data_IF_740534686655
#
_entry.id   IF_740534686655
#
_cell.length_a   1.000
_cell.length_b   1.000
_cell.length_c   1.000
_cell.angle_alpha   90.00
_cell.angle_beta   90.00
_cell.angle_gamma   90.00
#
_symmetry.space_group_name_H-M   'P 1'
#
loop_
_entity.id
_entity.type
_entity.pdbx_description
1 polymer ?
#
# COMPACT_ATOMS: atom_id res chain seq x y z
N UNK A 1 -8.38 3.96 26.07
CA UNK A 1 -8.07 4.33 24.03
C UNK A 1 -9.13 4.73 23.66
N UNK A 2 -8.57 5.16 22.65
CA UNK A 2 -9.28 6.42 21.51
C UNK A 2 -9.07 5.41 20.14
N UNK A 3 -9.99 4.81 19.76
CA UNK A 3 -10.39 4.57 18.21
C UNK A 3 -11.02 5.39 17.53
N UNK A 4 -10.14 5.59 16.24
CA UNK A 4 -11.22 6.66 15.04
C UNK A 4 -11.42 5.49 14.36
N UNK A 5 -12.43 5.27 13.47
CA UNK A 5 -13.13 4.80 12.48
C UNK A 5 -12.64 5.53 10.92
N UNK A 6 -11.64 5.37 9.98
CA UNK A 6 -11.73 6.08 8.87
C UNK A 6 -12.75 5.69 7.92
N UNK A 7 -13.22 6.71 7.05
CA UNK A 7 -14.00 5.91 6.03
C UNK A 7 -13.61 6.86 4.90
N UNK A 8 -13.03 6.56 4.01
CA UNK A 8 -12.61 7.55 2.82
C UNK A 8 -14.19 7.51 1.80
N UNK A 9 -14.34 8.55 1.68
CA UNK A 9 -15.59 8.25 0.52
C UNK A 9 -15.26 9.38 -0.88
N UNK A 10 -15.87 8.59 -1.71
CA UNK A 10 -16.26 9.42 -3.22
C UNK A 10 -17.61 9.17 -3.90
N UNK A 11 -18.72 9.90 -3.59
CA UNK A 11 -19.70 10.05 -4.01
C UNK A 11 -20.55 8.72 -3.20
N UNK A 12 -20.81 9.00 -2.09
CA UNK A 12 -21.12 7.74 -1.18
C UNK A 12 -22.22 8.32 -0.58
N UNK A 13 -23.17 8.89 -0.48
CA UNK A 13 -24.18 9.52 -0.69
C UNK A 13 -25.53 8.43 -0.18
N UNK A 14 -25.15 7.54 -1.26
CA UNK A 14 -26.57 6.50 -0.78
C UNK A 14 -26.05 5.57 0.49
N UNK A 15 -25.13 5.03 0.15
CA UNK A 15 -24.14 3.63 1.05
C UNK A 15 -23.88 4.28 2.26
N UNK A 16 -23.10 5.24 2.47
CA UNK A 16 -22.85 5.76 3.92
C UNK A 16 -23.41 5.40 5.11
N UNK A 17 -24.74 6.10 4.96
CA UNK A 17 -25.64 5.52 6.21
C UNK A 17 -25.72 4.35 6.33
N UNK A 18 -26.35 3.29 5.60
CA UNK A 18 -25.45 1.64 5.99
C UNK A 18 -24.52 1.60 6.54
N UNK A 19 -23.14 2.15 5.93
CA UNK A 19 -21.64 1.65 6.70
C UNK A 19 -21.81 2.46 7.73
N UNK A 20 -22.32 3.64 8.14
CA UNK A 20 -22.36 3.91 9.35
C UNK A 20 -23.37 3.47 10.74
N UNK A 21 -24.42 2.64 10.21
CA UNK A 21 -25.28 2.22 11.14
C UNK A 21 -24.31 1.06 11.67
N UNK A 22 -23.81 -0.16 10.32
CA UNK A 22 -23.57 -1.33 11.01
C UNK A 22 -21.89 -1.05 11.84
N UNK A 23 -21.42 0.59 12.19
CA UNK A 23 -20.07 0.25 13.15
C UNK A 23 -20.72 0.21 14.25
N UNK A 24 -19.57 -0.29 15.30
CA UNK A 24 -19.66 -0.69 16.35
C UNK A 24 -20.26 0.25 17.52
N UNK A 25 -20.89 0.55 18.16
CA UNK A 25 -20.91 1.32 19.35
C UNK A 25 -20.13 1.48 20.64
N UNK A 26 -19.50 -0.02 20.86
CA UNK A 26 -18.87 -0.33 22.09
C UNK A 26 -17.71 -1.35 21.09
N UNK A 27 -16.65 -1.43 21.80
CA UNK A 27 -15.21 -2.31 21.29
C UNK A 27 -14.42 -2.94 22.76
N UNK A 28 -14.39 -4.13 23.10
CA UNK A 28 -13.74 -4.18 24.20
C UNK A 28 -12.51 -3.71 24.51
N UNK A 29 -11.99 -3.16 25.14
CA UNK A 29 -10.21 -2.49 26.04
C UNK A 29 -10.51 -0.81 24.93
N UNK A 30 -11.49 -0.57 24.47
CA UNK A 30 -11.50 0.45 23.88
C UNK A 30 -12.32 1.75 24.56
N UNK A 31 -12.22 2.99 25.31
CA UNK A 31 -12.75 3.66 25.82
C UNK A 31 -13.85 4.57 25.01
N UNK A 32 -12.98 5.10 23.86
CA UNK A 32 -13.52 6.25 23.03
C UNK A 32 -13.33 6.10 21.86
N UNK A 33 -15.02 5.63 21.09
CA UNK A 33 -14.95 5.65 19.62
C UNK A 33 -15.52 6.64 18.87
N UNK A 34 -14.80 7.36 17.87
CA UNK A 34 -15.02 8.34 16.69
C UNK A 34 -14.59 7.93 15.15
N UNK A 35 -15.50 8.38 14.29
CA UNK A 35 -15.75 8.45 13.49
C UNK A 35 -15.41 9.26 12.65
N UNK A 36 -14.26 9.02 11.47
CA UNK A 36 -13.88 10.20 10.71
C UNK A 36 -14.41 10.07 9.02
N UNK A 37 -14.76 10.77 8.22
CA UNK A 37 -15.18 10.59 7.20
C UNK A 37 -14.16 11.72 6.43
N UNK A 38 -13.74 10.93 5.13
CA UNK A 38 -12.77 11.58 4.73
C UNK A 38 -13.10 11.83 3.29
N UNK A 39 -14.40 12.79 2.72
CA UNK A 39 -14.64 13.37 1.03
C UNK A 39 -13.48 13.88 0.30
N UNK A 40 -13.39 12.70 -0.45
CA UNK A 40 -12.64 12.71 -1.50
C UNK A 40 -13.23 14.05 -2.92
N UNK A 41 -13.42 14.79 -2.43
CA UNK A 41 -14.29 16.08 -3.40
C UNK A 41 -15.39 15.15 -4.00
N UNK A 42 -16.13 15.36 -3.28
CA UNK A 42 -17.49 14.15 -4.11
C UNK A 42 -18.51 15.40 -4.37
N UNK A 43 -18.94 15.06 -5.55
CA UNK A 43 -20.49 16.12 -6.11
C UNK A 43 -21.34 15.97 -5.86
N UNK A 44 -21.71 14.67 -4.91
CA UNK A 44 -23.18 14.46 -4.52
C UNK A 44 -23.16 14.85 -2.95
N UNK A 45 -24.00 14.73 -1.92
CA UNK A 45 -24.81 15.05 -1.23
C UNK A 45 -23.32 14.66 0.42
N UNK A 46 -22.76 13.60 -0.27
CA UNK A 46 -21.54 12.69 0.48
C UNK A 46 -21.58 13.59 2.01
N UNK A 47 -20.75 14.36 2.18
CA UNK A 47 -20.14 15.23 2.93
C UNK A 47 -21.19 16.24 4.03
N UNK A 48 -22.56 16.44 3.61
CA UNK A 48 -23.89 16.38 4.52
C UNK A 48 -24.51 15.36 4.69
N UNK A 49 -24.58 13.82 4.29
CA UNK A 49 -25.03 12.69 4.89
C UNK A 49 -24.25 12.69 5.86
N UNK A 50 -22.80 12.81 6.13
CA UNK A 50 -21.93 11.91 7.24
C UNK A 50 -22.15 12.94 8.38
N UNK A 51 -22.62 14.26 8.16
CA UNK A 51 -22.38 15.49 9.60
C UNK A 51 -23.56 15.31 10.22
N UNK A 52 -25.00 14.81 8.95
CA UNK A 52 -26.26 14.22 9.39
C UNK A 52 -26.14 13.20 10.05
N UNK A 53 -25.28 12.16 10.12
CA UNK A 53 -25.41 11.24 10.76
C UNK A 53 -24.57 11.01 12.27
N UNK A 54 -24.05 11.77 12.20
CA UNK A 54 -23.47 12.44 13.52
C UNK A 54 -22.22 11.93 13.88
N UNK A 55 -21.25 11.93 12.45
CA UNK A 55 -19.66 11.41 12.03
C UNK A 55 -19.24 12.89 12.86
N UNK A 56 -18.23 12.37 13.81
CA UNK A 56 -17.24 12.94 14.52
C UNK A 56 -16.44 14.40 13.97
N UNK A 57 -16.16 13.60 13.03
CA UNK A 57 -14.66 14.04 12.12
C UNK A 57 -15.04 14.40 10.80
N UNK A 58 -15.05 15.54 9.48
CA UNK A 58 -15.43 15.66 8.41
C UNK A 58 -14.27 16.05 7.85
N UNK A 59 -12.99 15.33 6.71
CA UNK A 59 -12.49 15.97 6.15
C UNK A 59 -12.78 16.46 4.98
N UNK A 60 -12.78 17.45 4.10
CA UNK A 60 -13.33 17.46 2.68
C UNK A 60 -12.43 17.80 2.06
N UNK A 61 -11.98 17.44 0.89
CA UNK A 61 -11.06 17.82 -0.62
C UNK A 61 -12.12 18.67 -1.40
N UNK A 62 -10.88 19.97 -2.14
CA UNK A 62 -12.00 20.85 -2.56
C UNK A 62 -11.98 20.17 -4.19
N UNK A 63 -10.99 19.18 -4.90
CA UNK A 63 -11.18 18.22 -5.89
C UNK A 63 -10.78 17.27 -5.51
N UNK A 64 -11.27 16.10 -6.13
CA UNK A 64 -10.86 14.31 -5.94
C UNK A 64 -9.34 14.56 -6.05
N UNK A 65 -8.77 13.84 -5.16
CA UNK A 65 -7.09 13.19 -4.88
C UNK A 65 -6.85 12.14 -4.79
N UNK A 66 -7.88 10.94 -5.20
CA UNK A 66 -7.89 10.02 -5.57
C UNK A 66 -7.66 9.37 -3.59
N UNK A 67 -7.84 7.98 -3.64
CA UNK A 67 -8.03 7.15 -2.61
C UNK A 67 -6.48 7.09 -1.43
N UNK A 68 -5.37 6.99 -2.22
CA UNK A 68 -4.25 7.21 -1.30
C UNK A 68 -4.39 8.80 -0.58
N UNK A 69 -4.39 9.52 -1.12
CA UNK A 69 -4.42 10.53 -0.78
C UNK A 69 -5.79 11.20 0.25
N UNK A 70 -6.45 10.34 0.12
CA UNK A 70 -7.87 10.41 1.24
C UNK A 70 -7.41 9.77 2.49
N UNK A 71 -7.29 8.29 2.20
CA UNK A 71 -6.66 7.78 3.19
C UNK A 71 -5.24 8.40 4.50
N UNK A 72 -4.52 8.79 3.50
CA UNK A 72 -3.36 9.82 4.02
C UNK A 72 -3.63 11.10 4.89
N UNK A 73 -4.79 11.68 4.06
CA UNK A 73 -5.42 12.58 5.21
C UNK A 73 -6.16 12.19 6.71
N UNK A 74 -6.64 11.02 6.05
CA UNK A 74 -7.19 10.43 7.09
C UNK A 74 -6.32 9.91 8.57
N UNK A 75 -5.45 8.84 8.15
CA UNK A 75 -4.30 9.24 8.62
C UNK A 75 -3.66 10.29 9.54
N UNK A 76 -3.93 11.20 9.18
CA UNK A 76 -3.25 12.75 9.93
C UNK A 76 -4.26 13.01 10.82
N UNK A 77 -5.84 13.41 10.31
CA UNK A 77 -6.67 13.62 10.83
C UNK A 77 -6.83 13.04 12.25
N UNK A 78 -6.71 11.19 12.02
CA UNK A 78 -7.20 10.54 13.16
C UNK A 78 -5.77 10.95 14.01
N UNK A 79 -4.83 11.13 13.78
CA UNK A 79 -3.65 11.20 14.59
C UNK A 79 -4.02 11.98 15.42
N UNK A 80 -4.19 13.53 14.74
CA UNK A 80 -4.24 14.86 15.58
C UNK A 80 -5.38 14.66 16.21
N UNK A 81 -6.48 13.97 15.60
CA UNK A 81 -7.33 13.64 16.87
C UNK A 81 -7.33 13.05 17.98
N UNK A 82 -5.83 12.50 18.13
CA UNK A 82 -5.63 11.87 19.12
C UNK A 82 -5.97 10.18 19.43
N UNK A 83 -6.08 9.77 18.42
CA UNK A 83 -6.06 8.26 18.10
C UNK A 83 -5.12 7.19 18.60
N UNK A 84 -5.53 6.58 19.60
CA UNK A 84 -4.14 5.32 19.87
C UNK A 84 -4.29 4.19 18.52
N UNK A 85 -5.84 3.80 18.35
CA UNK A 85 -5.82 2.70 17.10
C UNK A 85 -6.59 3.53 15.73
N UNK A 86 -6.20 3.50 14.69
CA UNK A 86 -7.11 4.03 13.48
C UNK A 86 -7.50 2.62 12.73
N UNK A 87 -8.57 2.31 12.74
CA UNK A 87 -9.63 1.02 11.69
C UNK A 87 -9.98 2.08 10.33
N UNK A 88 -9.52 1.46 9.43
CA UNK A 88 -9.82 1.79 8.25
C UNK A 88 -10.58 0.97 7.38
N UNK A 89 -12.19 1.60 6.99
CA UNK A 89 -13.10 1.13 6.37
C UNK A 89 -13.68 1.32 5.01
N UNK A 90 -13.87 0.61 3.99
CA UNK A 90 -14.74 1.45 2.69
C UNK A 90 -16.31 2.13 3.23
N UNK A 91 -16.66 3.12 2.57
CA UNK A 91 -17.67 3.18 2.67
C UNK A 91 -18.81 2.93 1.80
N UNK A 92 -18.77 1.45 1.16
CA UNK A 92 -19.82 0.56 0.12
C UNK A 92 -20.43 -0.79 0.95
N UNK A 93 -19.98 -0.56 2.54
CA UNK A 93 -20.92 -1.49 3.39
C UNK A 93 -20.30 -3.20 2.63
N UNK A 94 -19.17 -2.87 2.47
CA UNK A 94 -19.13 -4.35 1.92
C UNK A 94 -17.92 -5.21 3.21
N UNK A 95 -17.31 -4.51 4.13
CA UNK A 95 -17.15 -5.49 5.38
C UNK A 95 -17.88 -5.39 6.00
N UNK A 96 -18.29 -6.03 7.35
CA UNK A 96 -19.00 -6.06 8.34
C UNK A 96 -18.19 -4.74 9.54
N UNK A 97 -19.37 -3.99 10.27
CA UNK A 97 -18.55 -3.19 11.55
C UNK A 97 -18.00 -4.21 12.79
N UNK A 98 -19.03 -4.98 12.49
CA UNK A 98 -18.79 -6.11 13.77
C UNK A 98 -17.53 -6.69 14.08
N UNK A 99 -16.95 -7.15 12.81
CA UNK A 99 -15.49 -7.22 12.47
C UNK A 99 -14.28 -6.73 13.04
N UNK A 100 -14.57 -5.34 13.20
CA UNK A 100 -13.79 -4.16 14.10
C UNK A 100 -12.96 -4.56 15.26
N UNK A 101 -13.90 -4.99 15.88
CA UNK A 101 -13.56 -6.08 17.10
C UNK A 101 -12.42 -6.70 16.83
N UNK A 102 -12.24 -8.03 15.84
CA UNK A 102 -11.52 -8.76 15.56
C UNK A 102 -10.35 -8.19 15.37
N UNK A 103 -10.39 -7.07 14.57
CA UNK A 103 -8.92 -6.26 13.58
C UNK A 103 -8.04 -5.74 14.97
N UNK A 104 -8.99 -5.16 16.05
CA UNK A 104 -8.24 -4.73 16.98
C UNK A 104 -7.64 -5.20 18.14
N UNK A 105 -8.17 -6.27 18.61
CA UNK A 105 -7.68 -7.35 19.38
C UNK A 105 -5.90 -7.53 19.38
N UNK A 106 -5.30 -8.26 18.19
CA UNK A 106 -4.40 -8.08 17.83
C UNK A 106 -3.36 -6.80 18.36
N UNK A 107 -4.13 -5.74 18.17
CA UNK A 107 -3.01 -4.64 18.65
C UNK A 107 -3.21 -4.35 19.68
N UNK A 108 -4.48 -4.55 20.54
CA UNK A 108 -4.18 -4.28 21.94
C UNK A 108 -3.27 -5.15 22.61
N UNK A 109 -3.04 -6.16 22.46
CA UNK A 109 -2.58 -8.02 22.99
C UNK A 109 -1.61 -7.49 22.32
N UNK A 110 -0.42 -6.19 21.65
CA UNK A 110 0.83 -5.99 21.40
C UNK A 110 1.37 -7.12 20.39
N UNK A 111 0.42 -7.94 19.89
CA UNK A 111 0.98 -8.86 19.00
C UNK A 111 1.21 -8.39 17.42
N UNK A 112 0.51 -7.21 17.21
CA UNK A 112 1.02 -6.77 15.81
C UNK A 112 0.60 -5.20 16.14
N UNK A 113 1.52 -4.42 14.91
CA UNK A 113 0.96 -3.49 15.03
C UNK A 113 0.23 -2.55 13.59
N UNK A 114 -0.23 -3.57 12.70
CA UNK A 114 -1.09 -4.00 11.54
C UNK A 114 -1.78 -5.02 11.63
N UNK A 115 -3.01 -4.79 11.29
CA UNK A 115 -4.11 -5.89 10.88
C UNK A 115 -4.93 -5.92 10.00
N UNK A 116 -4.78 -6.49 9.01
CA UNK A 116 -5.52 -6.55 7.92
C UNK A 116 -6.71 -7.24 7.94
N UNK A 117 -7.92 -7.45 7.25
CA UNK A 117 -9.30 -8.09 7.46
C UNK A 117 -8.67 -9.19 6.16
N UNK A 118 -9.05 -10.27 6.19
CA UNK A 118 -9.01 -11.40 5.24
C UNK A 118 -10.45 -11.63 4.58
N UNK A 119 -10.43 -11.54 3.38
CA UNK A 119 -12.03 -11.60 3.32
C UNK A 119 -12.59 -13.28 2.69
N UNK A 120 -10.92 -14.21 2.97
CA UNK A 120 -11.09 -15.60 2.45
C UNK A 120 -11.46 -15.61 0.79
N UNK A 121 -11.06 -15.16 0.07
CA UNK A 121 -11.52 -14.42 -1.09
C UNK A 121 -11.36 -15.80 -1.85
N UNK A 122 -10.66 -17.32 -1.47
CA UNK A 122 -11.38 -18.51 -1.94
C UNK A 122 -12.54 -18.87 -2.15
N UNK A 123 -13.40 -18.20 -1.10
CA UNK A 123 -14.77 -19.05 -1.19
C UNK A 123 -15.58 -17.79 -1.54
N UNK A 124 -15.47 -16.65 -1.93
CA UNK A 124 -16.22 -15.68 -2.94
C UNK A 124 -16.86 -16.66 -3.95
N UNK A 125 -17.82 -17.15 -4.39
CA UNK A 125 -18.55 -17.47 -5.09
C UNK A 125 -18.37 -17.23 -6.47
N UNK A 126 -18.89 -15.82 -6.43
CA UNK A 126 -18.92 -14.77 -7.19
C UNK A 126 -18.23 -14.40 -8.36
N UNK A 127 -16.61 -14.63 -7.76
CA UNK A 127 -15.27 -14.34 -8.59
C UNK A 127 -15.09 -15.10 -9.56
N UNK A 128 -15.15 -14.75 -11.01
CA UNK A 128 -14.38 -15.82 -11.91
C UNK A 128 -12.88 -16.45 -11.53
N UNK A 129 -12.74 -17.53 -11.84
CA UNK A 129 -11.04 -18.05 -11.69
C UNK A 129 -10.39 -17.52 -12.24
N UNK A 130 -10.06 -16.43 -13.70
CA UNK A 130 -9.32 -15.88 -13.42
C UNK A 130 -8.54 -14.82 -13.06
N UNK A 131 -9.80 -14.06 -12.38
CA UNK A 131 -9.58 -13.03 -11.45
C UNK A 131 -9.08 -13.67 -9.66
N UNK A 132 -9.29 -15.24 -9.55
CA UNK A 132 -8.96 -15.55 -8.22
C UNK A 132 -7.38 -15.76 -8.61
N UNK A 133 -7.02 -16.44 -9.50
CA UNK A 133 -5.36 -16.40 -9.85
C UNK A 133 -4.78 -15.10 -10.09
N UNK A 134 -4.96 -14.16 -10.78
CA UNK A 134 -4.52 -13.27 -10.52
C UNK A 134 -4.13 -12.61 -9.58
N UNK A 135 -5.24 -12.45 -8.58
CA UNK A 135 -5.21 -11.91 -7.08
C UNK A 135 -4.22 -12.63 -6.11
N UNK A 136 -4.22 -14.18 -6.76
CA UNK A 136 -3.36 -14.78 -5.86
C UNK A 136 -2.05 -14.77 -6.31
N UNK A 137 -1.29 -14.38 -7.70
CA UNK A 137 -0.61 -14.06 -8.08
C UNK A 137 0.28 -13.03 -7.59
N UNK A 138 -0.60 -11.60 -7.53
CA UNK A 138 -0.21 -10.27 -6.87
C UNK A 138 -0.46 -10.16 -5.46
N UNK A 139 -0.97 -11.17 -4.62
CA UNK A 139 -1.04 -11.30 -3.00
C UNK A 139 0.75 -11.96 -2.97
N UNK A 140 0.62 -12.90 -3.45
CA UNK A 140 2.36 -13.93 -3.55
C UNK A 140 3.12 -12.91 -4.46
N UNK A 141 3.38 -12.19 -4.89
CA UNK A 141 4.73 -11.09 -5.32
C UNK A 141 4.91 -9.95 -4.35
N UNK A 142 3.17 -9.73 -3.91
CA UNK A 142 3.83 -8.51 -3.13
C UNK A 142 4.39 -9.73 -1.36
N UNK A 143 3.56 -10.58 -0.99
CA UNK A 143 4.50 -11.17 0.24
C UNK A 143 5.81 -11.64 0.23
N UNK A 144 6.48 -11.70 -0.91
CA UNK A 144 7.95 -12.00 -1.48
C UNK A 144 8.50 -10.66 -1.30
N UNK A 145 7.99 -9.18 -1.91
CA UNK A 145 8.55 -8.13 -1.71
C UNK A 145 8.56 -7.88 -0.20
N UNK A 146 7.48 -7.97 0.66
CA UNK A 146 7.08 -7.52 1.40
C UNK A 146 8.11 -8.22 2.93
N UNK A 147 8.14 -9.55 2.66
CA UNK A 147 8.77 -10.22 3.19
C UNK A 147 7.45 -10.84 4.32
N UNK A 148 6.07 -10.76 3.93
CA UNK A 148 5.12 -11.05 4.90
C UNK A 148 3.86 -12.19 4.67
N UNK A 149 3.40 -12.54 5.38
CA UNK A 149 2.72 -13.63 5.43
C UNK A 149 0.84 -12.92 4.84
N UNK A 150 0.42 -11.77 4.38
CA UNK A 150 -0.23 -11.79 4.67
C UNK A 150 -1.14 -12.32 3.28
N UNK A 151 -2.59 -12.98 3.28
CA UNK A 151 -2.87 -13.18 2.68
C UNK A 151 -3.90 -13.18 1.58
N UNK A 152 -4.74 -11.47 2.09
CA UNK A 152 -5.23 -10.64 1.05
C UNK A 152 -4.43 -9.36 1.02
N UNK A 153 -3.93 -9.29 0.49
CA UNK A 153 -3.25 -7.49 0.06
C UNK A 153 -4.14 -6.51 -0.16
N UNK A 154 -5.03 -6.76 -0.79
CA UNK A 154 -6.02 -5.98 -1.61
C UNK A 154 -6.81 -5.11 -0.44
N UNK A 155 -7.38 -5.99 0.30
CA UNK A 155 -7.98 -5.67 1.62
C UNK A 155 -7.91 -4.29 1.84
N UNK A 156 -9.01 -2.84 2.48
CA UNK A 156 -9.22 -2.14 2.78
C UNK A 156 -9.30 -1.83 3.93
N UNK A 157 -10.05 -2.98 4.94
CA UNK A 157 -10.20 -2.91 6.15
C UNK A 157 -8.91 -3.51 6.63
N UNK A 158 -8.63 -2.60 7.71
CA UNK A 158 -7.62 -2.52 8.20
C UNK A 158 -7.22 -1.81 9.53
N UNK A 159 -6.56 -2.53 10.55
CA UNK A 159 -6.35 -1.08 11.91
C UNK A 159 -4.70 -1.43 12.20
N UNK A 160 -4.45 -0.02 12.67
CA UNK A 160 -3.08 0.30 12.60
C UNK A 160 -3.02 1.02 14.20
N UNK A 161 -1.90 0.79 15.16
CA UNK A 161 -1.52 1.34 16.08
C UNK A 161 -1.21 2.90 15.97
N UNK A 162 -1.28 3.61 16.44
CA UNK A 162 -0.47 5.20 16.10
C UNK A 162 0.90 4.97 16.04
N UNK A 163 1.70 4.20 16.34
CA UNK A 163 3.01 4.27 16.27
C UNK A 163 3.06 3.82 14.57
N UNK A 164 2.64 2.83 14.16
CA UNK A 164 2.27 1.95 12.75
C UNK A 164 1.74 3.49 11.93
N UNK A 165 0.45 4.14 12.01
CA UNK A 165 0.00 4.87 11.15
C UNK A 165 1.20 5.91 11.69
N UNK A 166 1.80 6.26 12.36
CA UNK A 166 2.93 7.58 12.35
C UNK A 166 4.48 7.55 11.31
N UNK A 167 4.30 6.01 11.20
CA UNK A 167 5.64 5.69 10.32
C UNK A 167 5.02 5.55 9.10
N UNK A 168 3.92 5.79 8.57
CA UNK A 168 3.45 5.26 7.16
C UNK A 168 3.40 6.56 6.35
N UNK A 169 4.20 6.26 5.52
CA UNK A 169 4.03 7.11 4.01
C UNK A 169 3.95 6.71 3.04
N UNK A 170 3.03 6.60 2.69
CA UNK A 170 1.55 6.91 1.06
C UNK A 170 2.65 7.57 0.30
N UNK A 171 3.22 7.34 -0.78
CA UNK A 171 3.91 7.79 -1.79
C UNK A 171 2.51 7.66 -3.26
N UNK A 172 2.67 6.43 -3.33
CA UNK A 172 1.82 6.62 -4.71
C UNK A 172 0.48 6.72 -4.41
N UNK A 173 -0.29 7.20 -5.94
CA UNK A 173 -1.09 8.09 -5.81
C UNK A 173 -2.32 7.28 -6.33
N UNK A 174 -1.96 5.97 -6.20
CA UNK A 174 -3.20 5.09 -7.03
C UNK A 174 -3.53 4.07 -6.03
N UNK A 175 -2.90 3.44 -4.91
CA UNK A 175 -3.44 2.33 -4.09
C UNK A 175 -2.48 2.92 -2.48
N UNK A 176 -3.11 2.76 -1.38
CA UNK A 176 -2.04 2.95 0.12
C UNK A 176 -2.38 1.21 0.14
N UNK A 177 -3.23 0.01 -0.06
CA UNK A 177 -3.54 -0.96 0.27
C UNK A 177 -1.68 -1.87 0.05
N UNK A 178 -1.04 -2.29 -0.91
CA UNK A 178 -0.24 -2.71 -1.15
C UNK A 178 1.13 -1.80 -0.86
N UNK A 179 1.16 -0.39 -0.60
CA UNK A 179 2.21 0.20 -0.48
C UNK A 179 2.65 0.11 1.08
N UNK A 180 1.53 0.03 1.62
CA UNK A 180 1.19 0.10 2.98
C UNK A 180 1.77 -1.27 3.75
N UNK A 181 1.40 -2.54 3.03
CA UNK A 181 2.47 -3.96 3.52
C UNK A 181 4.03 -3.86 2.88
N UNK A 182 4.23 -3.12 2.05
CA UNK A 182 5.64 -3.62 1.48
C UNK A 182 6.21 -2.24 2.84
N UNK A 183 5.44 -1.43 2.86
CA UNK A 183 6.42 -0.56 4.30
C UNK A 183 6.58 -0.95 5.25
N UNK A 184 5.47 -1.53 5.54
CA UNK A 184 5.43 -2.51 7.42
C UNK A 184 6.59 -3.11 7.07
N UNK A 185 6.53 -4.29 6.11
CA UNK A 185 7.55 -5.55 6.13
C UNK A 185 9.12 -4.81 6.21
N UNK A 186 9.44 -3.67 5.47
CA UNK A 186 10.31 -3.39 5.30
C UNK A 186 11.41 -2.49 6.69
N UNK A 187 9.90 -1.87 7.14
CA UNK A 187 10.41 -1.45 8.89
C UNK A 187 10.38 -2.01 9.79
N UNK A 188 10.02 -3.49 9.41
CA UNK A 188 9.66 -4.56 10.32
C UNK A 188 8.57 -4.59 11.36
N UNK A 189 7.80 -3.50 10.59
CA UNK A 189 6.03 -3.58 11.79
C UNK A 189 5.66 -5.17 11.68
N UNK A 190 5.65 -5.48 13.24
CA UNK A 190 4.29 -6.65 12.97
C UNK A 190 3.15 -6.64 12.49
N UNK A 191 2.89 -7.55 11.24
CA UNK A 191 1.46 -7.70 10.77
C UNK A 191 0.69 -8.97 10.92
N UNK A 192 -0.35 -8.95 11.33
CA UNK A 192 -1.23 -10.09 11.18
C UNK A 192 -2.67 -10.41 10.67
N UNK A 193 -3.16 -11.03 10.47
CA UNK A 193 -4.15 -10.87 9.56
C UNK A 193 -5.47 -11.70 10.48
N UNK A 194 -6.83 -11.25 10.20
CA UNK A 194 -8.11 -11.61 10.98
C UNK A 194 -8.94 -11.93 9.97
N UNK A 195 -9.71 -13.23 9.95
CA UNK A 195 -10.82 -13.75 8.88
C UNK A 195 -12.15 -12.65 9.57
N UNK A 196 -12.24 -12.11 8.25
CA UNK A 196 -13.96 -10.87 8.01
C UNK A 196 -14.80 -11.05 7.48
N UNK A 197 -15.80 -11.03 7.69
CA UNK A 197 -17.07 -11.21 7.00
C UNK A 197 -17.05 -10.28 6.11
N UNK A 198 -17.55 -10.56 4.86
CA UNK A 198 -17.87 -9.57 4.04
C UNK A 198 -19.50 -9.18 3.23
N UNK A 199 -20.54 -8.32 3.74
CA UNK A 199 -21.62 -8.26 3.59
C UNK A 199 -22.00 -8.65 2.05
N UNK A 200 -22.81 -8.55 1.70
CA UNK A 200 -23.36 -8.63 0.29
C UNK A 200 -22.84 -7.73 -0.83
N UNK A 201 -22.48 -7.82 -2.07
CA UNK A 201 -22.55 -6.40 -2.82
C UNK A 201 -23.56 -5.55 -3.29
N UNK A 202 -23.32 -4.55 -2.52
CA UNK A 202 -24.02 -3.44 -3.08
C UNK A 202 -24.55 -2.73 -4.37
N UNK A 203 -23.22 -2.67 -4.65
CA UNK A 203 -22.87 -2.13 -6.16
C UNK A 203 -21.70 -2.81 -6.67
N UNK A 204 -21.43 -2.93 -8.63
CA UNK A 204 -20.03 -2.82 -8.57
C UNK A 204 -19.08 -1.95 -8.36
N UNK A 205 -17.56 -2.71 -8.67
CA UNK A 205 -16.22 -1.97 -8.24
C UNK A 205 -16.50 -0.47 -9.37
N UNK A 206 -15.85 0.70 -8.87
CA UNK A 206 -15.61 1.64 -9.57
C UNK A 206 -14.23 1.95 -9.95
N UNK A 207 -13.32 1.24 -8.80
CA UNK A 207 -11.93 1.37 -9.45
C UNK A 207 -11.56 0.81 -10.58
N UNK A 208 -12.06 -0.10 -11.30
CA UNK A 208 -11.64 -0.77 -12.79
C UNK A 208 -12.90 -1.00 -13.53
N UNK A 209 -13.13 -0.52 -14.64
CA UNK A 209 -13.82 -0.99 -15.61
C UNK A 209 -13.48 -2.33 -16.65
N UNK A 210 -12.01 -2.70 -16.52
CA UNK A 210 -11.87 -3.82 -17.23
C UNK A 210 -10.48 -4.64 -16.36
N UNK A 211 -10.62 -5.62 -16.62
CA UNK A 211 -9.23 -6.93 -15.89
C UNK A 211 -7.78 -6.09 -16.53
N UNK A 212 -7.95 -6.19 -17.76
CA UNK A 212 -6.72 -5.94 -18.28
C UNK A 212 -6.03 -4.20 -17.72
N UNK A 213 -6.85 -3.69 -17.51
CA UNK A 213 -6.42 -2.04 -16.95
C UNK A 213 -6.28 -2.27 -15.47
N UNK A 214 -6.81 -3.22 -14.60
CA UNK A 214 -6.23 -3.87 -13.12
C UNK A 214 -5.22 -4.66 -12.97
N UNK A 215 -4.65 -5.37 -14.00
CA UNK A 215 -3.36 -6.20 -14.13
C UNK A 215 -2.36 -5.30 -14.54
N UNK A 216 -2.62 -4.71 -15.54
CA UNK A 216 -1.77 -3.43 -16.21
C UNK A 216 -1.13 -2.23 -14.42
N UNK A 217 -2.17 -1.67 -14.06
CA UNK A 217 -2.18 -0.81 -13.23
C UNK A 217 -1.42 -1.80 -11.97
N UNK A 218 -1.89 -2.40 -11.36
CA UNK A 218 -1.38 -3.40 -10.38
C UNK A 218 -0.09 -3.94 -10.29
N UNK A 219 0.50 -4.19 -11.74
CA UNK A 219 1.79 -5.11 -12.46
C UNK A 219 2.63 -3.28 -12.32
N UNK A 220 2.29 -2.14 -12.47
CA UNK A 220 3.27 -1.28 -13.06
C UNK A 220 3.46 -0.99 -11.26
N UNK A 221 2.44 -0.71 -10.34
CA UNK A 221 2.32 -0.45 -8.69
C UNK A 221 3.34 -1.51 -8.25
N UNK A 222 3.50 -2.73 -8.35
CA UNK A 222 4.16 -3.31 -7.73
C UNK A 222 5.62 -3.26 -8.50
N UNK A 223 5.98 -3.44 -9.74
CA UNK A 223 6.92 -2.86 -10.01
C UNK A 223 7.75 -1.65 -9.26
N UNK A 224 6.97 -0.39 -9.65
CA UNK A 224 7.58 0.78 -8.91
C UNK A 224 7.90 0.61 -7.37
N UNK A 225 6.74 0.08 -6.66
CA UNK A 225 7.44 -0.17 -5.61
C UNK A 225 8.99 -0.86 -5.46
N UNK A 226 8.57 -1.99 -6.09
CA UNK A 226 9.90 -2.87 -5.70
C UNK A 226 11.39 -1.84 -6.12
N UNK A 227 10.92 -1.40 -7.52
CA UNK A 227 12.38 -0.80 -8.00
C UNK A 227 12.97 0.49 -7.11
N UNK A 228 11.45 0.87 -6.18
CA UNK A 228 11.49 2.15 -5.53
C UNK A 228 12.55 1.67 -3.61
N UNK A 229 12.34 0.72 -3.44
CA UNK A 229 12.74 -0.20 -2.00
C UNK A 229 14.03 -0.83 -2.37
N UNK A 230 14.14 -1.72 -3.44
CA UNK A 230 15.50 -2.46 -3.66
C UNK A 230 16.06 -2.60 -5.34
N UNK A 231 16.53 -1.19 -5.57
CA UNK A 231 16.87 -1.13 -7.14
C UNK A 231 18.00 -1.62 -7.51
N UNK A 232 18.75 -1.66 -6.34
CA UNK A 232 19.97 -2.51 -7.12
C UNK A 232 19.71 -4.14 -7.38
N UNK A 233 18.50 -4.57 -6.43
CA UNK A 233 18.31 -6.01 -6.86
C UNK A 233 17.58 -6.04 -8.22
N UNK A 234 16.69 -5.31 -8.90
CA UNK A 234 16.19 -5.49 -10.01
C UNK A 234 17.16 -4.92 -11.01
N UNK A 235 17.44 -3.92 -10.80
CA UNK A 235 18.83 -3.11 -11.76
C UNK A 235 20.40 -4.81 -11.95
N UNK A 236 20.33 -4.87 -10.69
CA UNK A 236 21.19 -6.27 -11.39
C UNK A 236 20.93 -7.20 -12.27
N UNK A 237 19.82 -7.52 -11.06
CA UNK A 237 19.09 -8.46 -12.33
C UNK A 237 19.03 -8.71 -13.99
N UNK A 238 18.66 -7.42 -14.12
CA UNK A 238 18.04 -7.07 -15.51
C UNK A 238 19.84 -6.97 -16.38
N UNK A 239 20.22 -5.75 -15.52
CA UNK A 239 22.01 -6.16 -16.52
C UNK A 239 22.53 -7.36 -16.25
N UNK A 240 22.51 -8.45 -15.31
CA UNK A 240 22.67 -9.17 -15.62
C UNK A 240 23.04 -10.36 -16.73
N UNK A 241 21.19 -10.53 -16.99
CA UNK A 241 20.81 -10.84 -18.10
C UNK A 241 21.18 -10.47 -19.63
N UNK A 242 21.53 -9.40 -19.16
CA UNK A 242 21.86 -8.15 -20.73
C UNK A 242 23.70 -8.56 -20.66
N UNK A 243 24.08 -8.86 -19.72
CA UNK A 243 25.84 -9.32 -19.60
C UNK A 243 25.76 -11.01 -20.06
N UNK A 244 25.13 -11.68 -19.74
CA UNK A 244 25.38 -12.89 -20.22
C UNK A 244 24.63 -13.03 -21.63
N UNK A 245 23.64 -12.52 -21.99
CA UNK A 245 23.69 -12.28 -23.58
C UNK A 245 24.48 -12.25 -24.22
N UNK A 246 25.28 -11.07 -24.05
CA UNK A 246 26.62 -10.63 -24.46
C UNK A 246 27.80 -11.50 -24.50
N UNK A 247 27.98 -12.47 -23.42
CA UNK A 247 28.77 -12.98 -23.03
C UNK A 247 28.50 -14.58 -23.94
N UNK A 248 27.25 -14.67 -24.03
CA UNK A 248 26.52 -15.83 -24.84
C UNK A 248 27.05 -15.82 -26.10
N UNK A 249 26.78 -14.67 -26.85
CA UNK A 249 27.76 -14.33 -27.99
C UNK A 249 28.99 -13.78 -28.34
N UNK A 250 29.94 -13.68 -27.03
CA UNK A 250 31.03 -13.55 -27.32
C UNK A 250 32.00 -15.22 -27.40
N UNK A 251 31.34 -16.04 -26.76
CA UNK A 251 31.65 -17.41 -26.49
C UNK A 251 31.18 -18.36 -27.65
N UNK A 252 29.78 -17.50 -28.46
CA UNK A 252 29.91 -18.18 -29.89
C UNK A 252 30.85 -17.80 -31.08
N UNK A 253 31.25 -16.44 -30.70
CA UNK A 253 32.28 -15.82 -31.76
C UNK A 253 33.53 -16.90 -31.63
N UNK A 254 33.93 -16.65 -30.13
CA UNK A 254 35.72 -17.32 -29.94
C UNK A 254 35.37 -18.82 -30.48
N UNK A 255 34.32 -19.84 -30.11
CA UNK A 255 34.24 -21.01 -30.83
C UNK A 255 34.30 -21.29 -32.26
N UNK A 256 33.75 -20.49 -33.07
CA UNK A 256 34.13 -20.37 -34.01
C UNK A 256 35.32 -20.11 -35.06
N UNK A 257 36.17 -18.62 -33.99
CA UNK A 257 36.97 -18.33 -34.40
C UNK A 257 38.47 -19.09 -34.32
N UNK A 258 37.98 -20.36 -32.79
CA UNK A 258 39.61 -21.36 -32.93
C UNK A 258 39.12 -22.80 -33.66
N UNK A 259 37.68 -22.87 -33.88
CA UNK A 259 37.31 -24.45 -34.27
C UNK A 259 36.61 -24.39 -35.71
N UNK A 260 36.24 -23.33 -36.38
CA UNK A 260 36.20 -23.48 -37.81
C UNK A 260 37.00 -22.20 -38.91
N UNK A 261 38.00 -21.35 -37.75
CA UNK A 261 38.62 -20.36 -39.33
C UNK A 261 38.12 -19.79 -39.71
N UNK A 262 36.21 -19.89 -39.67
CA UNK A 262 35.36 -18.51 -40.22
C UNK A 262 34.92 -17.74 -39.14
N UNK A 263 35.84 -17.02 -39.46
CA UNK A 263 35.41 -15.56 -38.30
C UNK A 263 35.43 -14.30 -39.15
N UNK A 264 35.45 -13.77 -40.42
CA UNK A 264 35.15 -13.24 -41.17
C UNK A 264 33.86 -12.55 -41.34
N UNK A 265 33.23 -13.26 -41.02
CA UNK A 265 31.45 -12.91 -41.27
C UNK A 265 30.99 -12.77 -40.04
N UNK A 266 31.64 -12.74 -38.99
CA UNK A 266 30.73 -13.01 -37.51
C UNK A 266 31.50 -11.30 -36.82
N UNK A 267 31.74 -10.48 -37.24
CA UNK A 267 32.54 -9.03 -36.48
C UNK A 267 31.62 -8.50 -35.96
N UNK A 268 30.17 -8.44 -36.35
CA UNK A 268 29.38 -8.05 -36.32
C UNK A 268 28.02 -8.35 -35.22
N UNK A 269 28.44 -9.94 -34.23
CA UNK A 269 28.19 -10.39 -33.82
C UNK A 269 29.21 -10.32 -32.33
N UNK A 270 30.62 -9.84 -32.46
CA UNK A 270 31.40 -9.49 -31.73
C UNK A 270 30.98 -7.79 -31.04
N UNK A 271 30.57 -7.29 -32.69
CA UNK A 271 30.43 -5.88 -31.52
C UNK A 271 29.02 -5.63 -31.27
N UNK A 272 27.95 -6.46 -31.37
CA UNK A 272 26.62 -6.74 -30.36
C UNK A 272 26.91 -7.23 -29.12
N UNK A 273 27.53 -8.16 -28.81
CA UNK A 273 28.35 -8.28 -27.68
C UNK A 273 28.96 -7.20 -26.69
N UNK A 274 29.88 -6.48 -27.48
CA UNK A 274 30.28 -5.94 -26.42
C UNK A 274 29.44 -4.40 -26.64
N UNK A 275 28.56 -3.85 -27.14
CA UNK A 275 27.68 -3.15 -26.75
C UNK A 275 26.80 -3.93 -25.44
N UNK A 276 25.69 -5.26 -25.90
CA UNK A 276 25.28 -5.58 -24.67
C UNK A 276 25.79 -5.49 -23.35
N UNK A 277 27.02 -5.90 -23.26
CA UNK A 277 28.38 -5.98 -22.02
C UNK A 277 28.23 -4.57 -21.65
N UNK A 278 28.69 -3.20 -21.95
CA UNK A 278 28.64 -1.96 -22.15
C UNK A 278 27.03 -1.80 -21.55
N UNK A 279 26.03 -1.82 -22.12
CA UNK A 279 24.77 -1.70 -21.61
C UNK A 279 24.52 -2.26 -20.67
N UNK A 280 24.91 -3.75 -20.03
CA UNK A 280 24.43 -4.27 -19.01
C UNK A 280 25.15 -3.83 -18.04
N UNK A 281 26.31 -3.12 -18.13
CA UNK A 281 27.38 -2.97 -16.87
C UNK A 281 26.15 -1.19 -16.61
N UNK A 282 26.29 -0.43 -17.33
CA UNK A 282 25.40 0.84 -17.60
C UNK A 282 24.47 0.59 -16.59
N UNK A 283 23.43 -0.95 -17.20
CA UNK A 283 22.71 -0.60 -16.14
C UNK A 283 22.74 -1.06 -14.65
N UNK A 284 23.55 -1.60 -14.16
CA UNK A 284 24.14 -2.07 -13.03
C UNK A 284 24.23 -0.41 -12.06
N UNK A 285 25.29 0.08 -12.96
CA UNK A 285 25.47 1.12 -12.40
C UNK A 285 24.48 2.29 -12.19
N UNK A 286 23.75 1.97 -12.83
CA UNK A 286 21.90 3.02 -12.53
C UNK A 286 21.37 2.36 -11.52
N UNK A 287 21.34 1.10 -11.30
CA UNK A 287 20.65 0.16 -10.31
C UNK A 287 21.69 0.98 -8.83
N UNK A 288 22.81 1.05 -8.50
CA UNK A 288 23.55 1.33 -7.88
C UNK A 288 23.30 2.76 -7.09
N UNK A 289 23.47 3.76 -8.62
CA UNK A 289 22.60 4.93 -7.81
C UNK A 289 21.52 5.71 -7.55
N UNK A 290 20.46 4.22 -8.11
CA UNK A 290 19.32 4.44 -7.71
C UNK A 290 19.43 3.50 -6.15
N UNK A 291 20.27 2.80 -5.64
CA UNK A 291 19.97 2.13 -4.32
C UNK A 291 20.27 3.20 -3.50
N UNK A 292 21.38 4.56 -3.16
CA UNK A 292 22.20 5.43 -2.50
C UNK A 292 20.80 6.23 -3.00
N UNK A 293 20.14 6.77 -3.98
CA UNK A 293 18.79 7.20 -3.68
C UNK A 293 17.77 7.01 -2.81
N UNK A 294 17.45 5.16 -2.59
CA UNK A 294 16.57 4.86 -2.10
C UNK A 294 17.13 4.45 -0.83
N UNK A 295 18.42 5.07 -0.17
CA UNK A 295 19.28 5.38 1.20
C UNK A 295 18.87 6.65 1.64
N UNK A 296 19.22 7.66 0.95
CA UNK A 296 18.67 8.87 1.30
C UNK A 296 16.73 8.92 1.29
N UNK A 297 16.01 8.78 0.93
CA UNK A 297 14.71 8.28 1.06
C UNK A 297 14.06 7.97 2.05
N UNK A 298 14.65 7.04 3.07
CA UNK A 298 15.14 5.97 4.25
C UNK A 298 15.35 7.30 5.15
N UNK A 299 16.18 7.89 5.03
CA UNK A 299 16.71 8.87 6.41
C UNK A 299 15.55 10.37 6.35
N UNK A 300 14.76 10.30 4.96
CA UNK A 300 13.80 11.66 4.88
C UNK A 300 12.36 10.60 5.17
N UNK A 301 12.12 9.60 5.62
CA UNK A 301 11.06 9.33 6.02
C UNK A 301 11.21 9.33 7.83
N UNK A 302 12.48 8.83 8.08
CA UNK A 302 12.67 9.25 9.16
C UNK A 302 12.33 10.66 10.00
N UNK A 303 13.36 11.06 9.02
CA UNK A 303 13.23 12.74 9.60
C UNK A 303 11.35 13.20 9.40
N UNK A 304 10.47 12.38 8.40
CA UNK A 304 9.18 12.52 8.98
C UNK A 304 8.39 12.70 9.95
N UNK A 305 8.68 11.10 10.39
CA UNK A 305 8.57 10.37 11.37
C UNK A 305 8.43 11.55 12.75
N UNK A 306 9.76 11.43 12.49
CA UNK A 306 10.24 12.55 13.77
C UNK A 306 9.33 14.00 13.60
N UNK A 307 9.50 14.75 13.04
CA UNK A 307 8.45 15.77 12.72
C UNK A 307 6.95 15.71 12.95
N UNK A 308 6.51 14.42 12.55
CA UNK A 308 5.17 14.29 12.68
C UNK A 308 4.88 13.81 14.76
N UNK A 309 5.87 13.05 15.02
CA UNK A 309 5.82 13.27 16.53
C UNK A 309 5.60 14.44 16.82
N UNK A 310 6.93 15.00 16.88
CA UNK A 310 7.17 16.43 17.46
C UNK A 310 5.80 17.18 17.91
N UNK A 311 5.28 17.18 16.05
CA UNK A 311 3.75 18.45 15.94
C UNK A 311 2.94 17.85 16.92
N UNK A 312 2.52 16.37 17.25
CA UNK A 312 1.79 15.87 17.80
C UNK A 312 1.87 15.95 19.35
N UNK A 313 2.94 15.58 19.50
CA UNK A 313 2.95 16.10 21.22
C UNK A 313 3.24 17.64 21.75
N UNK A 314 3.61 18.42 20.70
CA UNK A 314 3.44 20.06 21.09
C UNK A 314 2.36 20.12 21.04
N UNK A 315 0.96 19.45 20.22
CA UNK A 315 -0.11 19.80 20.31
C UNK A 315 -0.99 19.27 21.41
N UNK A 316 -0.61 18.26 21.98
CA UNK A 316 -1.12 17.79 23.75
C UNK A 316 -0.27 18.14 24.55
N UNK A 317 0.34 19.17 24.39
CA UNK A 317 0.72 20.29 25.90
C UNK A 317 -0.01 20.80 26.02
N UNK A 318 -0.82 20.83 26.87
CA UNK A 318 -1.88 21.99 27.24
C UNK A 318 -0.98 23.18 27.31
N UNK A 319 -1.54 24.39 27.12
CA UNK A 319 -1.18 26.30 26.90
C UNK A 319 -0.60 26.81 28.28
N UNK A 320 0.15 25.86 28.82
CA UNK A 320 1.03 26.43 30.27
C UNK A 320 1.99 27.60 29.87
N UNK A 321 2.25 27.49 28.99
CA UNK A 321 3.57 28.49 28.24
C UNK A 321 3.00 29.90 27.74
N UNK A 322 1.56 30.02 27.82
CA UNK A 322 1.30 31.49 27.63
C UNK A 322 0.72 32.45 28.43
N UNK A 323 1.45 31.87 29.92
CA UNK A 323 0.63 32.71 30.69
C UNK A 323 2.15 33.08 31.89
N UNK A 324 3.04 33.40 31.07
CA UNK A 324 4.13 33.05 32.07
C UNK A 324 4.86 35.03 31.21
#
# INVERSE_FOLDING_TARGET
MKLIIQIPCLNEAPTLPSTLADLPSAVPGIDIIEILVVDDGSTDNTAHVARAHGVHHVVRFRRRKGLAAAFTAGIDASLRAGADIIVNTDADNQYSGRDIAKLVAPLLSGQADIVIGDRNIREIAHMSLPKKLLQRLGSWVVRQVSSTEVPDTTSGFRAYTREAALRMTIVSEFSYTLESIIQAGKKRMSISHVEVATNAITRPSRLFNTMWGYLKQSTATIVRIYAMYEPLKVFSYIGGVVILAGLAISARFLYFYWFTNEAGGKIQSLILSAVLMIVGFQVILIGLLADVISGARKLLEDLLYRVRRMELERQSRPDRDREA
#
